data_IF_129800164919
#
_entry.id   IF_129800164919
#
_cell.length_a   1.000
_cell.length_b   1.000
_cell.length_c   1.000
_cell.angle_alpha   90.00
_cell.angle_beta   90.00
_cell.angle_gamma   90.00
#
_symmetry.space_group_name_H-M   'P 1'
#
loop_
_entity.id
_entity.type
_entity.pdbx_description
1 polymer ?
#
# COMPACT_ATOMS: atom_id res chain seq x y z
N UNK A 1 -20.73 -27.86 14.90
CA UNK A 1 -20.47 -27.43 13.61
C UNK A 1 -20.32 -25.65 13.66
N UNK A 2 -19.71 -25.31 13.77
CA UNK A 2 -19.60 -23.42 13.43
C UNK A 2 -19.27 -23.68 11.55
N UNK A 3 -20.24 -23.14 11.59
CA UNK A 3 -20.20 -22.56 9.75
C UNK A 3 -19.14 -21.31 9.42
N UNK A 4 -18.66 -21.94 8.61
CA UNK A 4 -17.21 -20.86 8.08
C UNK A 4 -18.00 -19.87 7.14
N UNK A 5 -18.04 -18.59 7.25
CA UNK A 5 -18.84 -17.78 6.95
C UNK A 5 -17.62 -17.13 5.80
N UNK A 6 -17.48 -17.96 4.59
CA UNK A 6 -16.94 -16.94 4.02
C UNK A 6 -17.37 -15.95 3.29
N UNK A 7 -16.78 -15.07 3.65
CA UNK A 7 -16.94 -13.76 3.28
C UNK A 7 -16.43 -13.77 1.86
N UNK A 8 -16.24 -13.98 1.12
CA UNK A 8 -15.51 -14.07 -0.44
C UNK A 8 -15.18 -12.77 -0.45
N UNK A 9 -13.55 -12.51 -0.26
CA UNK A 9 -12.78 -11.07 -0.66
C UNK A 9 -12.78 -11.41 -2.60
N UNK A 10 -13.51 -12.27 -3.06
CA UNK A 10 -13.89 -11.89 -4.33
C UNK A 10 -15.07 -11.33 -5.35
N UNK A 11 -15.91 -10.55 -3.61
CA UNK A 11 -16.87 -10.41 -4.16
C UNK A 11 -17.55 -8.84 -4.23
N UNK A 12 -16.01 -7.86 -4.41
CA UNK A 12 -15.80 -6.40 -4.50
C UNK A 12 -15.09 -6.22 -5.58
N UNK A 13 -15.64 -5.68 -6.50
CA UNK A 13 -15.36 -5.18 -7.72
C UNK A 13 -14.34 -4.14 -7.73
N UNK A 14 -12.50 -4.31 -8.18
CA UNK A 14 -11.18 -3.21 -7.45
C UNK A 14 -11.90 -1.65 -7.94
N UNK A 15 -11.36 -1.39 -7.56
CA UNK A 15 -12.02 0.25 -7.30
C UNK A 15 -10.24 1.17 -6.93
N UNK A 16 -10.82 2.74 -7.60
CA UNK A 16 -9.38 3.18 -6.99
C UNK A 16 -8.81 3.59 -6.12
N UNK A 17 -9.80 3.53 -4.80
CA UNK A 17 -9.61 3.56 -2.97
C UNK A 17 -8.77 2.45 -3.17
N UNK A 18 -8.97 1.16 -3.60
CA UNK A 18 -7.70 0.01 -3.47
C UNK A 18 -6.20 0.76 -3.63
N UNK A 19 -6.02 1.48 -4.78
CA UNK A 19 -4.87 2.32 -4.77
C UNK A 19 -4.34 3.18 -3.49
N UNK A 20 -5.04 3.57 -2.36
CA UNK A 20 -4.89 4.18 -1.43
C UNK A 20 -3.76 3.78 -0.48
N UNK A 21 -3.33 2.32 -0.88
CA UNK A 21 -2.18 1.61 0.14
C UNK A 21 -1.21 1.99 -0.28
N UNK A 22 -1.03 2.55 -1.89
CA UNK A 22 -0.17 3.71 -2.28
C UNK A 22 0.68 4.70 -1.17
N UNK A 23 -0.35 5.59 -0.73
CA UNK A 23 -0.49 6.90 0.41
C UNK A 23 -0.13 6.29 1.62
N UNK A 24 -0.53 5.17 1.34
CA UNK A 24 -0.16 4.74 3.23
C UNK A 24 1.65 4.57 2.93
N UNK A 25 2.02 4.13 2.34
CA UNK A 25 3.29 4.35 1.82
C UNK A 25 3.93 5.51 1.38
N UNK A 26 4.99 5.92 0.93
CA UNK A 26 5.27 6.91 -0.03
C UNK A 26 5.26 7.02 -1.37
N UNK A 27 3.82 6.61 -1.65
CA UNK A 27 3.55 6.84 -2.85
C UNK A 27 2.82 8.21 -2.94
N UNK A 28 2.64 9.46 -4.19
CA UNK A 28 2.22 10.47 -4.08
C UNK A 28 0.80 10.71 -4.72
N UNK A 29 0.03 11.92 -4.61
CA UNK A 29 -0.94 12.29 -5.41
C UNK A 29 -0.54 13.71 -5.77
N UNK A 30 -1.13 14.07 -7.00
CA UNK A 30 -0.95 15.45 -7.50
C UNK A 30 -2.20 15.65 -8.11
N UNK A 31 -2.86 16.58 -8.09
CA UNK A 31 -4.07 17.00 -8.59
C UNK A 31 -3.60 18.52 -9.83
N UNK A 32 -4.68 18.31 -10.88
CA UNK A 32 -4.68 19.56 -11.95
C UNK A 32 -5.56 19.34 -12.58
N UNK A 33 -6.36 20.68 -12.93
CA UNK A 33 -7.18 20.49 -13.83
C UNK A 33 -8.71 19.79 -13.18
N UNK A 34 -8.59 19.25 -12.07
CA UNK A 34 -10.10 18.57 -11.29
C UNK A 34 -9.57 17.23 -11.53
N UNK A 35 -8.61 16.91 -12.39
CA UNK A 35 -8.07 15.33 -12.33
C UNK A 35 -6.98 15.12 -11.29
N UNK A 36 -6.69 13.77 -11.35
CA UNK A 36 -4.96 13.37 -10.10
C UNK A 36 -4.76 12.43 -10.53
N UNK A 37 -3.32 12.27 -10.19
CA UNK A 37 -2.40 10.98 -10.34
C UNK A 37 -1.44 10.53 -9.22
N UNK A 38 -1.85 9.14 -9.26
CA UNK A 38 -1.01 8.33 -8.56
C UNK A 38 0.18 8.00 -8.59
N UNK A 39 1.69 7.97 -7.64
CA UNK A 39 2.72 8.04 -8.34
C UNK A 39 3.18 7.04 -7.27
N UNK A 40 4.50 6.15 -7.27
CA UNK A 40 5.19 5.57 -6.34
C UNK A 40 6.94 5.32 -6.98
N UNK A 41 7.47 5.65 -6.14
CA UNK A 41 8.93 4.84 -6.96
C UNK A 41 9.23 3.85 -6.03
N UNK A 42 9.40 2.29 -6.90
CA UNK A 42 9.76 1.27 -5.78
C UNK A 42 11.65 0.39 -6.52
N UNK A 43 12.04 -0.27 -5.66
CA UNK A 43 12.97 -0.56 -5.41
C UNK A 43 13.55 -1.31 -6.54
N UNK A 44 12.20 -2.25 -6.97
CA UNK A 44 12.51 -3.29 -7.98
C UNK A 44 11.23 -3.58 -9.33
N UNK A 45 11.81 -3.80 -10.50
CA UNK A 45 10.53 -3.42 -11.38
C UNK A 45 9.48 -4.37 -11.27
N UNK A 46 9.95 -5.22 -10.68
CA UNK A 46 8.50 -6.60 -10.51
C UNK A 46 7.33 -5.99 -9.96
N UNK A 47 7.82 -4.96 -7.98
CA UNK A 47 6.91 -3.89 -7.93
C UNK A 47 6.14 -3.30 -8.94
N UNK A 48 7.12 -2.30 -9.63
CA UNK A 48 6.38 -1.66 -10.67
C UNK A 48 4.90 -2.13 -11.62
N UNK A 49 5.35 -3.45 -11.80
CA UNK A 49 4.70 -4.23 -12.90
C UNK A 49 3.44 -4.93 -11.84
N UNK A 50 3.45 -5.37 -10.90
CA UNK A 50 2.38 -5.78 -10.22
C UNK A 50 1.24 -4.43 -9.80
N UNK A 51 2.36 -3.23 -9.50
CA UNK A 51 1.02 -2.39 -8.90
C UNK A 51 0.88 -1.79 -10.60
N UNK A 52 1.66 -2.12 -11.65
CA UNK A 52 0.71 -1.30 -12.87
C UNK A 52 -0.56 -2.15 -13.80
N UNK A 53 -0.51 -3.97 -13.08
CA UNK A 53 -1.69 -5.09 -13.13
C UNK A 53 -2.42 -4.22 -12.40
N UNK A 54 -2.26 -4.08 -11.09
CA UNK A 54 -3.82 -3.04 -10.15
C UNK A 54 -3.83 -1.92 -10.59
N UNK A 55 -3.51 -1.22 -11.04
CA UNK A 55 -4.09 0.32 -11.51
C UNK A 55 -4.46 -0.06 -13.08
N UNK A 56 -4.21 -1.12 -13.93
CA UNK A 56 -5.14 -1.63 -14.71
C UNK A 56 -6.55 -2.18 -14.51
N UNK A 57 -6.57 -3.44 -13.09
CA UNK A 57 -7.78 -4.17 -12.66
C UNK A 57 -9.09 -2.57 -12.23
N UNK A 58 -8.58 -1.56 -11.58
CA UNK A 58 -9.04 -0.30 -11.43
C UNK A 58 -10.02 0.59 -12.49
N UNK A 59 -9.79 -0.06 -13.67
CA UNK A 59 -9.59 0.93 -14.64
C UNK A 59 -9.35 1.92 -15.61
N UNK A 60 -7.88 2.04 -14.73
CA UNK A 60 -6.97 2.97 -14.63
C UNK A 60 -5.73 2.65 -15.66
N UNK A 61 -5.28 3.90 -16.31
CA UNK A 61 -4.05 3.13 -17.21
C UNK A 61 -2.65 3.62 -16.42
N UNK A 62 -2.29 2.11 -16.55
CA UNK A 62 -0.55 2.57 -15.67
C UNK A 62 0.50 3.05 -16.65
N UNK A 63 1.60 3.64 -16.18
CA UNK A 63 2.80 3.72 -16.76
C UNK A 63 4.02 3.73 -15.84
N UNK A 64 5.06 2.71 -16.46
CA UNK A 64 5.96 2.29 -15.88
C UNK A 64 6.87 3.18 -16.52
N UNK A 65 7.74 4.24 -15.72
CA UNK A 65 9.00 4.59 -15.82
C UNK A 65 10.41 4.71 -14.91
N UNK A 66 11.17 5.65 -15.14
CA UNK A 66 12.59 5.69 -14.24
C UNK A 66 12.96 6.78 -14.03
N UNK A 67 13.04 6.84 -12.46
CA UNK A 67 13.79 8.50 -12.09
C UNK A 67 15.15 8.58 -12.93
N UNK A 68 15.65 9.96 -12.79
CA UNK A 68 16.81 10.40 -12.81
C UNK A 68 18.11 9.37 -12.67
N UNK A 69 17.92 9.04 -11.19
CA UNK A 69 18.64 7.55 -10.91
C UNK A 69 18.40 6.52 -11.48
N UNK A 70 17.75 6.11 -12.27
CA UNK A 70 17.46 5.23 -13.01
C UNK A 70 16.66 4.04 -12.30
N UNK A 71 15.62 4.80 -10.90
CA UNK A 71 14.96 4.05 -10.34
C UNK A 71 13.36 3.74 -10.77
N UNK A 72 12.66 2.21 -10.58
CA UNK A 72 11.67 2.31 -11.55
C UNK A 72 10.38 3.04 -10.77
N UNK A 73 9.57 3.63 -11.54
CA UNK A 73 8.60 4.69 -11.05
C UNK A 73 7.38 4.36 -11.59
N UNK A 74 6.42 3.92 -11.24
CA UNK A 74 4.94 3.42 -11.48
C UNK A 74 4.03 4.69 -11.35
N UNK A 75 3.15 4.74 -12.28
CA UNK A 75 1.65 6.03 -12.04
C UNK A 75 0.88 5.47 -12.81
N UNK A 76 -0.38 6.22 -12.25
CA UNK A 76 -1.62 6.03 -12.90
C UNK A 76 -1.42 7.36 -14.46
N UNK A 77 -2.27 7.56 -14.83
CA UNK A 77 -2.93 8.34 -16.23
C UNK A 77 -3.77 9.27 -14.97
N UNK A 78 -3.42 10.62 -15.84
CA UNK A 78 -4.28 11.78 -15.43
C UNK A 78 -6.16 11.28 -15.03
N UNK A 79 -6.93 11.21 -13.62
CA UNK A 79 -8.09 10.66 -14.05
C UNK A 79 -9.39 11.37 -12.80
N UNK A 80 -10.10 12.10 -13.35
CA UNK A 80 -10.96 12.68 -12.14
C UNK A 80 -11.43 11.89 -11.32
N UNK A 81 -11.40 10.11 -11.52
CA UNK A 81 -12.12 9.19 -10.35
C UNK A 81 -10.85 9.52 -8.92
N UNK A 82 -9.53 10.12 -9.25
CA UNK A 82 -8.76 10.24 -8.26
C UNK A 82 -8.60 11.43 -7.19
N UNK A 83 -9.80 12.43 -7.86
CA UNK A 83 -9.85 13.92 -7.20
C UNK A 83 -9.94 13.78 -5.94
N UNK A 84 -11.18 13.22 -5.70
CA UNK A 84 -11.37 13.10 -4.36
C UNK A 84 -10.45 12.39 -3.33
N UNK A 85 -9.47 11.12 -3.91
CA UNK A 85 -8.55 10.90 -3.21
C UNK A 85 -7.47 11.50 -2.76
N UNK A 86 -7.57 12.71 -3.81
CA UNK A 86 -6.45 13.75 -3.41
C UNK A 86 -7.12 14.63 -2.97
N UNK A 87 -7.94 15.23 -2.49
CA UNK A 87 -8.32 16.10 -2.25
C UNK A 87 -8.87 15.53 0.01
N UNK A 88 -8.59 14.00 -0.16
CA UNK A 88 -8.66 13.80 1.43
C UNK A 88 -7.30 13.13 1.74
N UNK A 89 -6.16 13.08 1.06
CA UNK A 89 -5.01 12.62 1.44
C UNK A 89 -3.93 13.54 1.31
N UNK A 90 -4.63 14.88 1.33
CA UNK A 90 -3.61 16.27 1.24
C UNK A 90 -4.17 17.56 1.71
N UNK A 91 -3.32 17.86 2.62
CA UNK A 91 -3.73 19.55 2.98
C UNK A 91 -2.71 20.45 2.23
N UNK A 92 -3.40 21.26 1.76
CA UNK A 92 -1.90 21.93 0.76
C UNK A 92 -1.33 20.89 -0.21
N UNK A 93 0.20 20.86 0.26
CA UNK A 93 1.29 20.38 -0.17
C UNK A 93 1.53 19.08 0.46
N UNK A 94 1.06 18.70 2.01
CA UNK A 94 1.51 18.22 2.85
C UNK A 94 0.18 16.69 2.93
N UNK A 95 0.69 15.43 2.28
CA UNK A 95 0.03 14.31 2.59
C UNK A 95 -0.23 14.33 4.25
N UNK A 96 -1.50 13.69 4.17
CA UNK A 96 -2.73 13.38 5.33
C UNK A 96 -2.95 12.13 4.92
N UNK A 97 -3.48 11.59 5.99
CA UNK A 97 -4.50 10.34 6.54
C UNK A 97 -5.45 10.61 6.64
N UNK A 98 -7.22 10.34 5.58
CA UNK A 98 -8.89 10.58 6.16
C UNK A 98 -8.48 9.48 7.78
N UNK A 99 -8.92 10.44 8.84
CA UNK A 99 -9.28 10.15 9.92
C UNK A 99 -10.07 8.33 9.56
N UNK A 100 -11.08 8.35 8.68
CA UNK A 100 -11.96 7.23 8.82
C UNK A 100 -10.95 5.70 7.60
N UNK A 101 -10.23 6.18 6.77
CA UNK A 101 -9.44 5.45 6.20
C UNK A 101 -9.30 4.24 7.01
N UNK A 102 -9.48 3.03 6.35
CA UNK A 102 -9.22 1.77 6.99
C UNK A 102 -9.07 0.92 6.06
N UNK A 103 -7.51 0.24 6.11
CA UNK A 103 -6.86 -0.79 4.41
C UNK A 103 -7.64 -1.98 4.53
N UNK A 104 -8.54 -2.15 3.34
CA UNK A 104 -8.89 -3.53 2.57
C UNK A 104 -7.97 -4.61 2.78
N UNK A 105 -7.82 -5.75 1.56
CA UNK A 105 -7.27 -6.65 1.28
C UNK A 105 -6.33 -6.26 0.12
N UNK A 106 -7.07 -5.23 -0.83
CA UNK A 106 -6.65 -4.41 -2.02
C UNK A 106 -5.52 -3.50 -1.58
N UNK A 107 -5.72 -2.35 -0.54
CA UNK A 107 -4.80 -1.74 -0.29
C UNK A 107 -3.84 -2.27 0.51
N UNK A 108 -3.77 -2.91 1.44
CA UNK A 108 -2.87 -3.81 1.92
C UNK A 108 -1.81 -4.19 0.94
N UNK A 109 -2.34 -5.04 0.12
CA UNK A 109 -1.74 -5.80 -1.12
C UNK A 109 -1.18 -4.38 -2.08
N UNK A 110 -1.67 -3.66 -2.29
CA UNK A 110 -0.87 -2.38 -2.76
C UNK A 110 0.53 -1.78 -1.95
N UNK A 111 0.18 -1.65 -0.81
CA UNK A 111 0.93 -1.19 0.18
C UNK A 111 2.40 -2.49 0.38
N UNK A 112 1.65 -3.20 0.30
CA UNK A 112 2.81 -4.43 0.56
C UNK A 112 3.68 -4.51 -0.67
N UNK A 113 3.34 -4.68 -1.96
CA UNK A 113 4.13 -4.40 -3.26
C UNK A 113 4.75 -2.95 -3.45
N UNK A 114 4.05 -1.97 -2.59
CA UNK A 114 4.67 -0.61 -2.58
C UNK A 114 6.20 -0.30 -1.54
N UNK A 115 5.95 -1.43 -0.56
CA UNK A 115 6.86 -0.57 0.81
C UNK A 115 7.20 -2.16 1.64
N UNK A 116 6.87 -3.35 1.36
CA UNK A 116 6.69 -4.64 1.89
C UNK A 116 7.99 -5.07 2.26
N UNK A 117 8.19 -5.50 3.67
CA UNK A 117 9.72 -6.25 3.23
C UNK A 117 9.68 -7.22 4.71
N UNK A 118 10.40 -8.57 4.64
CA UNK A 118 10.68 -9.29 5.39
C UNK A 118 11.75 -8.90 6.65
N UNK A 119 12.03 -9.11 7.58
CA UNK A 119 12.74 -8.41 8.60
C UNK A 119 13.45 -9.99 9.65
N UNK A 120 12.49 -10.52 9.70
CA UNK A 120 12.69 -12.64 10.67
C UNK A 120 11.95 -13.39 9.95
N UNK A 121 12.42 -14.31 10.23
CA UNK A 121 10.62 -15.45 9.66
C UNK A 121 9.23 -14.68 10.12
N UNK A 122 9.39 -14.69 11.57
CA UNK A 122 8.14 -13.98 12.23
C UNK A 122 7.94 -12.76 12.43
N UNK A 123 8.65 -11.97 11.70
CA UNK A 123 8.31 -10.49 11.29
C UNK A 123 8.01 -9.93 9.70
N UNK A 124 7.70 -8.89 9.85
CA UNK A 124 7.29 -7.90 8.01
C UNK A 124 6.97 -6.90 8.69
N UNK A 125 7.78 -6.15 7.58
CA UNK A 125 7.55 -4.72 7.71
C UNK A 125 6.65 -3.93 6.54
N UNK A 126 5.65 -3.01 6.71
CA UNK A 126 5.85 -2.13 6.07
C UNK A 126 6.00 -0.75 6.01
N UNK A 127 6.37 -0.78 5.18
CA UNK A 127 7.09 0.80 5.09
C UNK A 127 6.20 1.98 4.95
N UNK A 128 6.51 3.35 5.76
CA UNK A 128 6.01 4.14 5.74
C UNK A 128 7.02 5.59 4.83
N UNK A 129 6.15 7.01 4.53
CA UNK A 129 6.30 7.80 4.18
C UNK A 129 7.72 8.25 4.81
N UNK A 130 8.96 8.59 5.00
CA UNK A 130 9.82 9.06 5.90
C UNK A 130 9.73 10.99 5.20
N UNK A 131 8.83 11.76 4.33
CA UNK A 131 8.91 13.10 4.62
C UNK A 131 7.48 13.34 5.14
N UNK A 132 6.28 12.20 5.21
CA UNK A 132 5.05 12.69 6.26
C UNK A 132 5.00 12.03 7.54
N UNK A 133 5.66 12.27 8.65
CA UNK A 133 5.63 11.65 10.03
C UNK A 133 4.37 11.68 10.58
N UNK A 134 3.83 12.82 9.99
CA UNK A 134 2.79 13.07 11.02
C UNK A 134 1.44 12.07 10.71
N UNK A 135 1.54 11.38 9.39
CA UNK A 135 0.85 10.15 9.47
C UNK A 135 0.95 8.72 9.93
N UNK A 136 2.17 8.50 10.39
CA UNK A 136 2.29 7.36 10.90
C UNK A 136 1.59 6.49 12.53
N UNK A 137 1.39 7.80 13.18
CA UNK A 137 0.39 6.92 14.37
C UNK A 137 -1.02 6.87 13.45
N UNK A 138 -1.64 7.56 12.72
CA UNK A 138 -2.81 7.23 12.05
C UNK A 138 -2.93 6.06 11.68
N UNK A 139 -1.61 5.61 10.36
CA UNK A 139 -1.30 4.59 9.34
C UNK A 139 -1.22 3.43 10.48
N UNK A 140 -0.81 3.51 11.59
CA UNK A 140 -0.75 2.00 12.60
C UNK A 140 -2.13 2.22 13.60
N UNK A 141 -3.06 2.88 13.56
CA UNK A 141 -3.83 3.25 14.26
C UNK A 141 -4.84 2.62 13.18
N UNK A 142 -5.18 2.80 11.89
CA UNK A 142 -5.72 2.09 10.80
C UNK A 142 -5.74 0.29 10.82
N UNK A 143 -4.31 -0.19 11.26
CA UNK A 143 -4.13 -1.70 10.73
C UNK A 143 -4.60 -2.18 12.31
N UNK A 144 -4.55 -1.65 13.38
CA UNK A 144 -4.84 -1.87 14.89
C UNK A 144 -6.41 -2.66 14.90
N UNK A 145 -7.12 -1.39 14.23
CA UNK A 145 -8.70 -1.21 13.79
C UNK A 145 -9.11 -2.12 12.71
N UNK A 146 -8.07 -2.93 12.26
CA UNK A 146 -8.45 -4.04 10.95
C UNK A 146 -7.33 -5.26 11.71
N UNK A 147 -6.99 -5.32 13.08
CA UNK A 147 -6.71 -6.19 13.95
C UNK A 147 -5.00 -7.10 13.55
N UNK A 148 -4.75 -5.92 12.76
CA UNK A 148 -2.79 -5.88 12.49
C UNK A 148 -2.50 -5.44 13.29
N UNK A 149 -2.32 -5.19 14.96
CA UNK A 149 -1.48 -4.45 15.47
C UNK A 149 -0.13 -4.70 15.36
N UNK A 150 0.54 -2.93 14.65
CA UNK A 150 1.68 -2.98 14.64
C UNK A 150 2.78 -2.34 15.66
N UNK A 151 4.02 -2.53 15.42
CA UNK A 151 5.17 -1.48 16.18
C UNK A 151 5.37 -0.52 15.33
N UNK A 152 5.32 0.71 15.39
CA UNK A 152 6.02 1.82 14.85
C UNK A 152 7.45 1.89 15.32
N UNK A 153 8.43 1.96 14.21
CA UNK A 153 9.84 1.48 14.06
C UNK A 153 10.10 3.03 12.83
N UNK A 154 11.58 3.17 13.29
CA UNK A 154 12.73 4.15 12.18
C UNK A 154 11.88 5.33 12.08
N UNK A 155 11.37 5.95 13.14
CA UNK A 155 10.50 7.02 13.31
C UNK A 155 11.52 8.27 13.17
N UNK A 156 12.97 7.70 13.71
CA UNK A 156 13.91 9.01 14.07
C UNK A 156 15.01 8.87 12.24
N UNK A 157 14.54 8.03 11.75
CA UNK A 157 15.99 7.33 10.80
C UNK A 157 14.80 7.56 9.48
N UNK A 158 15.69 7.37 8.44
CA UNK A 158 15.28 7.46 6.54
C UNK A 158 14.19 5.99 6.13
N UNK A 159 13.69 5.20 7.08
CA UNK A 159 13.32 3.78 6.76
C UNK A 159 12.14 3.60 7.85
N UNK A 160 11.35 4.76 7.92
CA UNK A 160 10.01 4.54 8.81
C UNK A 160 9.47 3.32 8.57
N UNK A 161 8.60 2.59 9.44
CA UNK A 161 7.81 1.51 8.91
C UNK A 161 7.10 0.92 10.20
N UNK A 162 6.12 0.06 10.21
CA UNK A 162 5.07 -0.64 10.68
C UNK A 162 5.18 -2.03 10.71
N UNK A 163 5.82 -2.37 11.77
CA UNK A 163 6.06 -3.93 11.83
C UNK A 163 5.35 -4.28 12.24
N UNK A 164 5.24 -5.70 11.84
CA UNK A 164 4.13 -6.64 12.33
C UNK A 164 4.73 -8.17 12.55
N UNK A 165 4.64 -8.64 14.22
CA UNK A 165 5.29 -9.27 14.34
C UNK A 165 4.55 -10.37 15.02
N UNK A 166 4.69 -11.72 15.08
CA UNK A 166 4.18 -12.86 16.13
C UNK A 166 2.93 -13.56 15.07
N UNK A 167 2.77 -15.06 15.06
CA UNK A 167 1.84 -15.21 14.20
C UNK A 167 0.48 -15.18 13.57
N UNK A 168 -0.03 -14.45 15.04
CA UNK A 168 -1.55 -14.38 14.59
C UNK A 168 -1.57 -13.43 13.60
N UNK A 169 -0.80 -12.38 14.12
CA UNK A 169 -0.96 -10.96 13.17
C UNK A 169 -0.43 -10.92 11.59
N UNK A 170 0.54 -11.80 11.45
CA UNK A 170 1.35 -11.81 10.44
C UNK A 170 0.37 -13.21 9.47
N UNK A 171 -0.44 -13.90 10.29
CA UNK A 171 -1.29 -14.62 9.43
C UNK A 171 -2.60 -13.70 8.96
N UNK A 172 -3.23 -12.99 9.24
CA UNK A 172 -3.94 -11.92 8.92
C UNK A 172 -3.82 -11.37 7.68
N UNK A 173 -2.26 -10.47 8.08
CA UNK A 173 -1.92 -9.96 7.08
C UNK A 173 -1.89 -11.08 5.49
N UNK A 174 -1.15 -12.46 5.94
CA UNK A 174 -1.20 -13.13 4.72
C UNK A 174 -2.42 -13.35 4.30
N UNK A 175 -3.41 -13.33 4.92
CA UNK A 175 -4.67 -13.81 4.42
C UNK A 175 -5.59 -12.33 3.62
N UNK A 176 -4.61 -11.28 4.03
CA UNK A 176 -5.76 -10.16 3.47
C UNK A 176 -4.95 -9.86 1.94
N UNK A 177 -3.57 -9.84 2.00
CA UNK A 177 -2.54 -9.40 0.89
C UNK A 177 -2.82 -10.73 -0.19
N UNK A 178 -3.00 -11.80 0.20
CA UNK A 178 -3.23 -12.87 -0.80
C UNK A 178 -2.06 -13.30 -1.06
N UNK A 179 -1.87 -14.23 -2.07
CA UNK A 179 -0.92 -14.63 -2.94
C UNK A 179 0.31 -14.24 -3.51
N UNK A 180 1.02 -14.35 -3.34
CA UNK A 180 2.39 -13.99 -3.46
C UNK A 180 2.41 -13.75 -5.68
N UNK A 181 2.80 -12.55 -5.63
CA UNK A 181 3.53 -12.51 -7.71
C UNK A 181 3.96 -13.44 -8.05
N UNK A 182 3.86 -13.67 -9.21
CA UNK A 182 4.24 -15.10 -9.75
C UNK A 182 6.00 -14.68 -10.19
N UNK A 183 6.36 -13.75 -9.47
CA UNK A 183 7.86 -13.58 -9.51
C UNK A 183 8.52 -14.15 -8.85
N UNK A 184 9.61 -15.15 -8.69
CA UNK A 184 10.48 -15.14 -7.64
C UNK A 184 11.59 -14.66 -6.13
N UNK A 185 11.47 -12.86 -7.01
CA UNK A 185 11.79 -12.01 -5.91
C UNK A 185 10.96 -11.71 -5.41
N UNK A 186 9.68 -11.99 -5.56
CA UNK A 186 8.27 -11.03 -4.73
C UNK A 186 7.80 -11.63 -4.08
N UNK A 187 8.34 -13.71 -4.37
CA UNK A 187 8.37 -14.89 -3.05
C UNK A 187 9.04 -14.45 -2.21
N UNK A 188 10.02 -14.01 -2.58
CA UNK A 188 11.14 -13.73 -1.34
C UNK A 188 10.99 -12.57 -0.31
N UNK A 189 10.19 -11.39 -0.90
CA UNK A 189 9.92 -10.60 -0.02
C UNK A 189 8.18 -10.61 0.50
N UNK A 190 7.56 -11.60 0.03
CA UNK A 190 6.07 -11.56 0.39
C UNK A 190 6.08 -12.06 1.89
N UNK A 191 4.83 -11.26 2.65
CA UNK A 191 4.61 -11.99 4.08
C UNK A 191 4.25 -13.32 4.18
N UNK A 192 5.12 -14.28 4.80
CA UNK A 192 4.86 -15.78 5.25
C UNK A 192 4.80 -16.00 6.51
N UNK A 193 4.16 -17.27 6.73
CA UNK A 193 3.92 -17.57 8.57
C UNK A 193 4.95 -18.99 8.85
#
# INVERSE_FOLDING_TARGET
MSQLSFFSAESVPPAVEDLTGLLAAHGQVVITGGEARLSIVVDQLWRARELAAMITEVGLEPEILRTDESTPLVRTGMDSRLAGIAAEWTRGAVKTVPGHWLPGARELRAWTLAAGTPEASDRYLLGLDPHAPDTHPVLASALMRVGIAPTLIGTRGSRPALRISGRRRLSRLVENVGEPPGDTDAFAQWPRI
#
